data_IF_956393824302
#
_entry.id   IF_956393824302
#
_cell.length_a   1.000
_cell.length_b   1.000
_cell.length_c   1.000
_cell.angle_alpha   90.00
_cell.angle_beta   90.00
_cell.angle_gamma   90.00
#
_symmetry.space_group_name_H-M   'P 1'
#
loop_
_entity.id
_entity.type
_entity.pdbx_description
1 polymer ?
#
# COMPACT_ATOMS: atom_id res chain seq x y z
N UNK A 1 -12.96 0.75 5.53
CA UNK A 1 -13.28 1.60 4.22
C UNK A 1 -12.15 1.88 3.47
N UNK A 2 -12.07 1.73 2.52
CA UNK A 2 -10.88 0.63 1.33
C UNK A 2 -9.87 1.96 1.25
N UNK A 3 -8.91 1.83 1.70
CA UNK A 3 -7.66 2.33 0.87
C UNK A 3 -7.24 2.54 0.03
N UNK A 4 -8.33 3.14 -0.53
CA UNK A 4 -7.78 3.27 -2.17
C UNK A 4 -6.29 4.04 -2.97
N UNK A 5 -6.02 4.51 -1.88
CA UNK A 5 -4.41 5.57 -2.25
C UNK A 5 -3.15 4.17 -2.67
N UNK A 6 -3.44 3.08 -1.54
CA UNK A 6 -2.48 2.21 -1.99
C UNK A 6 -2.58 1.43 -2.76
N UNK A 7 -4.16 1.23 -3.39
CA UNK A 7 -4.10 0.34 -4.55
C UNK A 7 -3.86 1.54 -5.85
N UNK A 8 -4.20 2.32 -5.65
CA UNK A 8 -4.00 3.14 -6.66
C UNK A 8 -2.38 3.55 -6.60
N UNK A 9 -1.89 3.37 -6.06
CA UNK A 9 -0.45 3.98 -6.12
C UNK A 9 0.22 2.56 -6.82
N UNK A 10 -0.25 1.76 -6.20
CA UNK A 10 0.61 -0.10 -6.87
C UNK A 10 0.34 -0.21 -8.42
N UNK A 11 -0.76 0.54 -8.60
CA UNK A 11 -1.50 0.24 -10.01
C UNK A 11 -0.77 1.22 -10.92
N UNK A 12 -0.25 2.37 -10.33
CA UNK A 12 0.72 3.15 -10.86
C UNK A 12 2.00 3.08 -11.03
N UNK A 13 2.32 2.10 -10.24
CA UNK A 13 3.62 1.75 -10.20
C UNK A 13 4.01 0.50 -11.00
N UNK A 14 2.34 -0.05 -11.60
CA UNK A 14 2.40 -1.02 -12.06
C UNK A 14 2.98 -2.45 -11.63
N UNK A 15 2.78 -2.46 -10.79
CA UNK A 15 2.94 -3.70 -9.50
C UNK A 15 1.87 -4.58 -8.92
N UNK A 16 1.85 -5.76 -9.38
CA UNK A 16 1.15 -6.59 -8.60
C UNK A 16 1.14 -6.79 -7.10
N UNK A 17 -0.17 -7.28 -6.46
CA UNK A 17 -0.62 -7.26 -5.11
C UNK A 17 1.14 -8.84 -4.94
N UNK A 18 1.41 -9.45 -5.77
CA UNK A 18 1.78 -10.96 -5.36
C UNK A 18 3.75 -10.10 -5.42
N UNK A 19 3.76 -9.18 -6.82
CA UNK A 19 5.00 -8.28 -6.66
C UNK A 19 5.55 -7.66 -4.95
N UNK A 20 4.40 -7.34 -4.92
CA UNK A 20 4.66 -6.01 -3.41
C UNK A 20 4.88 -7.11 -2.38
N UNK A 21 4.01 -8.03 -2.32
CA UNK A 21 4.17 -8.97 -0.99
C UNK A 21 5.31 -9.50 -1.20
N UNK A 22 5.61 -10.00 -2.34
CA UNK A 22 7.49 -10.71 -2.29
C UNK A 22 8.35 -9.46 -1.90
N UNK A 23 8.35 -8.17 -2.36
CA UNK A 23 9.07 -7.26 -1.88
C UNK A 23 9.08 -6.92 -0.84
N UNK A 24 7.83 -7.38 0.12
CA UNK A 24 7.93 -6.75 1.45
C UNK A 24 8.76 -7.97 2.49
N UNK A 25 8.37 -9.10 1.83
CA UNK A 25 8.13 -10.42 2.54
C UNK A 25 7.40 -10.62 2.86
N UNK A 26 6.25 -10.38 2.69
CA UNK A 26 4.72 -11.05 3.47
C UNK A 26 3.67 -11.54 2.67
N UNK A 27 3.05 -12.42 3.65
CA UNK A 27 1.76 -12.90 2.61
C UNK A 27 0.85 -11.97 1.62
N UNK A 28 0.73 -12.27 0.65
CA UNK A 28 -0.63 -12.13 -0.55
C UNK A 28 -1.57 -11.51 0.26
N UNK A 29 -2.37 -12.15 1.37
CA UNK A 29 -3.13 -11.70 2.15
C UNK A 29 -3.10 -10.39 3.24
N UNK A 30 -1.73 -9.92 3.42
CA UNK A 30 -1.33 -8.84 4.10
C UNK A 30 -1.88 -7.53 3.24
N UNK A 31 -1.18 -7.60 1.53
CA UNK A 31 -1.34 -6.64 1.01
C UNK A 31 -2.64 -6.08 0.15
N UNK A 32 -3.98 -7.34 0.57
CA UNK A 32 -5.20 -7.23 0.21
C UNK A 32 -5.91 -6.54 0.99
N UNK A 33 -5.52 -6.95 2.28
CA UNK A 33 -5.94 -6.70 3.25
C UNK A 33 -5.80 -4.93 3.75
N UNK A 34 -4.63 -4.70 3.60
CA UNK A 34 -4.23 -3.43 3.65
C UNK A 34 -4.75 -2.68 2.57
N UNK A 35 -5.06 -3.05 1.39
CA UNK A 35 -6.03 -2.11 0.24
C UNK A 35 -7.24 -2.36 0.69
N UNK A 36 -7.78 -3.21 1.15
CA UNK A 36 -9.32 -3.31 1.11
C UNK A 36 -9.28 -2.35 2.73
N UNK A 37 -8.43 -2.11 3.45
CA UNK A 37 -8.65 -1.24 4.67
C UNK A 37 -8.95 -2.23 5.83
N UNK A 38 -9.26 -3.49 6.10
CA UNK A 38 -8.94 -4.08 6.98
C UNK A 38 -7.99 -4.28 8.12
N UNK A 39 -7.26 -4.16 7.35
CA UNK A 39 -5.35 -4.03 8.14
C UNK A 39 -5.00 -3.18 7.86
N UNK A 40 -3.58 -2.70 8.90
CA UNK A 40 -2.85 -1.48 8.55
C UNK A 40 -1.56 -1.91 8.41
N UNK A 41 -0.66 -1.28 7.64
CA UNK A 41 0.02 -2.02 7.25
C UNK A 41 1.22 -1.53 8.53
N UNK A 42 2.14 -2.66 9.09
CA UNK A 42 3.27 -1.85 9.86
C UNK A 42 3.58 -0.99 10.14
N UNK A 43 4.22 0.01 10.98
CA UNK A 43 4.95 0.68 11.09
C UNK A 43 6.58 0.52 10.14
N UNK A 44 6.79 -0.30 9.95
CA UNK A 44 8.16 -0.98 9.57
C UNK A 44 7.83 -1.17 8.16
N UNK A 45 6.64 -1.40 7.46
CA UNK A 45 6.59 -1.40 6.05
C UNK A 45 6.48 -0.12 5.37
N UNK A 46 5.94 1.02 6.21
CA UNK A 46 5.89 2.30 5.96
C UNK A 46 6.71 2.97 4.40
N UNK A 47 8.33 2.88 5.29
CA UNK A 47 9.17 3.13 4.47
C UNK A 47 9.40 2.53 2.90
N UNK A 48 9.13 1.20 3.32
CA UNK A 48 9.27 0.63 2.24
C UNK A 48 8.00 0.38 0.96
N UNK A 49 6.96 1.01 1.52
CA UNK A 49 6.22 1.17 0.97
C UNK A 49 6.10 2.55 -0.37
N UNK A 50 6.62 3.66 0.79
CA UNK A 50 6.80 4.64 -0.22
C UNK A 50 7.68 4.69 -0.47
N UNK A 51 8.89 4.42 -0.72
CA UNK A 51 10.08 4.13 -1.23
C UNK A 51 9.83 3.45 -2.45
N UNK A 52 9.06 2.41 -2.75
CA UNK A 52 8.67 1.42 -3.96
C UNK A 52 7.20 2.30 -4.59
N UNK A 53 6.52 2.91 -3.83
CA UNK A 53 5.54 3.91 -4.66
C UNK A 53 6.02 5.29 -5.35
N UNK A 54 7.54 5.43 -4.96
CA UNK A 54 7.56 7.03 -5.32
C UNK A 54 7.29 7.61 -4.25
N UNK A 55 6.40 7.54 -3.34
CA UNK A 55 5.91 9.41 -2.56
C UNK A 55 5.94 9.04 -1.00
N UNK A 56 5.72 10.11 -0.69
CA UNK A 56 6.02 10.08 0.97
C UNK A 56 4.98 9.09 1.69
N UNK A 57 5.10 9.03 2.98
CA UNK A 57 4.59 7.95 4.08
C UNK A 57 2.96 8.63 4.01
N UNK A 58 3.28 9.98 4.36
CA UNK A 58 2.03 10.55 4.28
C UNK A 58 0.89 10.31 3.13
N UNK A 59 1.20 9.91 1.86
CA UNK A 59 0.86 9.69 0.84
C UNK A 59 0.30 8.53 0.42
N UNK A 60 0.88 7.60 1.44
CA UNK A 60 0.31 6.14 1.40
C UNK A 60 -1.02 6.01 2.14
N UNK A 61 -1.85 6.93 3.02
CA UNK A 61 -2.84 6.70 4.00
C UNK A 61 -3.45 7.87 3.18
N UNK A 62 -3.39 8.94 2.46
CA UNK A 62 -4.27 10.00 2.22
C UNK A 62 -5.49 9.21 1.49
N UNK A 63 -6.88 9.59 1.73
CA UNK A 63 -7.92 9.09 0.54
C UNK A 63 -8.22 10.19 -0.28
N UNK A 64 -8.75 9.89 -1.37
CA UNK A 64 -9.04 10.28 -2.48
C UNK A 64 -10.09 11.35 -1.72
N UNK A 65 -10.98 10.72 -0.93
CA UNK A 65 -12.28 11.46 -0.40
C UNK A 65 -12.07 12.68 0.62
N UNK A 66 -10.37 12.98 0.91
CA UNK A 66 -10.60 13.55 1.71
C UNK A 66 -10.42 14.83 1.34
N UNK A 67 -10.98 15.50 1.70
CA UNK A 67 -11.00 16.75 1.75
C UNK A 67 -10.90 17.23 2.30
#
# INVERSE_FOLDING_TARGET
MHNLALRELRERSSLTRAQVAKKLNVDLSCVTHWELGDWRPARKYHKKLARMYGVTVDELFKTSSEQ
#
